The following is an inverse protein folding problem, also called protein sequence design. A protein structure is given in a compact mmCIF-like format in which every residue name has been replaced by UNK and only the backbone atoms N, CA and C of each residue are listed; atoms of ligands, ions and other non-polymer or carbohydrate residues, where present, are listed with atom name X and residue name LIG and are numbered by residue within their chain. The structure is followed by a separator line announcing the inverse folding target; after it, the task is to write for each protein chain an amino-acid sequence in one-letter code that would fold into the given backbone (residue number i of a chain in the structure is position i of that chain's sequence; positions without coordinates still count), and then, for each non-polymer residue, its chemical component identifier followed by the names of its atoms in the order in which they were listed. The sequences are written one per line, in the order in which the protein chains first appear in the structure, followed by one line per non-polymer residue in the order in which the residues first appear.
data_IF_489846494605
#
_entry.id   IF_489846494605
#
_cell.length_a   1.000
_cell.length_b   1.000
_cell.length_c   1.000
_cell.angle_alpha   90.00
_cell.angle_beta   90.00
_cell.angle_gamma   90.00
#
_symmetry.space_group_name_H-M   'P 1'
#
loop_
_entity.id
_entity.type
_entity.pdbx_description
1 polymer ?
#
# COMPACT_ATOMS: atom_id res chain seq x y z
N UNK A 1 14.83 -18.05 0.38
CA UNK A 1 14.54 -17.38 0.44
C UNK A 1 15.25 -16.43 1.86
N UNK A 2 15.67 -15.98 1.16
CA UNK A 2 16.74 -15.08 2.36
C UNK A 2 16.05 -13.69 3.02
N UNK A 3 15.91 -13.16 4.17
CA UNK A 3 15.02 -12.00 4.34
C UNK A 3 15.91 -11.23 5.32
N UNK A 4 15.68 -9.95 4.67
CA UNK A 4 15.67 -8.53 5.38
C UNK A 4 14.90 -7.86 5.90
N UNK A 5 14.43 -7.64 7.60
CA UNK A 5 13.87 -7.53 8.28
C UNK A 5 13.98 -5.58 7.72
N UNK A 6 12.25 -4.57 7.73
CA UNK A 6 12.62 -3.75 7.40
C UNK A 6 11.92 -3.27 8.52
N UNK A 7 12.42 -2.16 9.68
CA UNK A 7 11.43 -0.80 10.35
C UNK A 7 10.18 -0.46 9.58
N UNK A 8 9.35 -0.23 10.43
CA UNK A 8 8.03 0.36 10.13
C UNK A 8 8.31 1.99 9.02
N UNK A 9 9.67 2.59 8.88
CA UNK A 9 9.61 4.16 8.39
C UNK A 9 10.42 3.38 6.56
N UNK A 10 11.28 2.60 6.96
CA UNK A 10 11.94 1.75 5.13
C UNK A 10 10.80 1.46 5.32
N UNK A 11 9.92 0.44 5.31
CA UNK A 11 8.88 -0.23 4.51
C UNK A 11 8.30 1.02 3.95
N UNK A 12 7.13 2.06 4.87
CA UNK A 12 6.56 3.28 4.21
C UNK A 12 7.50 3.90 3.31
N UNK A 13 8.75 4.13 2.89
CA UNK A 13 9.41 4.52 2.25
C UNK A 13 9.44 3.81 0.80
N UNK A 14 9.58 2.62 1.57
CA UNK A 14 9.99 1.56 0.16
C UNK A 14 8.04 1.33 -0.69
N UNK A 15 7.64 1.80 0.43
CA UNK A 15 6.22 1.53 -0.89
C UNK A 15 5.55 2.86 -1.32
N UNK A 16 5.98 4.17 -0.42
CA UNK A 16 6.45 5.37 -1.51
C UNK A 16 7.12 5.41 -3.06
N UNK A 17 8.69 4.67 -2.74
CA UNK A 17 8.91 4.70 -3.99
C UNK A 17 8.55 3.99 -5.26
N UNK A 18 7.75 2.95 -4.65
CA UNK A 18 7.26 1.52 -5.62
C UNK A 18 5.75 2.24 -6.24
N UNK A 19 5.19 3.13 -5.57
CA UNK A 19 3.56 3.78 -6.18
C UNK A 19 4.03 4.78 -6.54
N UNK A 20 5.33 5.69 -6.68
CA UNK A 20 5.72 6.33 -7.50
C UNK A 20 6.64 5.97 -9.12
N UNK A 21 6.91 4.67 -8.43
CA UNK A 21 7.76 3.93 -10.17
C UNK A 21 6.19 3.26 -10.36
N UNK A 22 5.23 3.22 -9.93
CA UNK A 22 3.66 2.64 -10.64
C UNK A 22 3.30 3.99 -11.45
N UNK A 23 3.02 4.64 -10.56
CA UNK A 23 2.37 6.17 -11.30
C UNK A 23 3.33 6.51 -12.66
N UNK A 24 4.72 6.69 -12.81
CA UNK A 24 5.46 7.03 -13.68
C UNK A 24 4.64 5.57 -15.08
N UNK A 25 4.57 4.59 -14.65
CA UNK A 25 4.39 3.26 -15.72
C UNK A 25 2.93 3.81 -15.30
N UNK A 26 2.16 4.21 -15.82
CA UNK A 26 0.84 4.47 -16.31
C UNK A 26 -0.42 3.89 -15.29
N UNK A 27 -0.13 3.69 -13.82
CA UNK A 27 -0.79 3.48 -12.88
C UNK A 27 -1.75 4.52 -12.44
N UNK A 28 -2.69 4.19 -11.46
CA UNK A 28 -3.89 5.53 -11.29
C UNK A 28 -3.42 5.50 -9.51
N UNK A 29 -3.56 6.01 -8.78
CA UNK A 29 -3.73 5.70 -7.53
C UNK A 29 -5.20 4.79 -7.05
N UNK A 30 -6.10 4.81 -7.94
CA UNK A 30 -7.32 3.95 -7.71
C UNK A 30 -7.21 2.19 -7.94
N UNK A 31 -5.63 1.90 -9.11
CA UNK A 31 -5.07 0.74 -8.99
C UNK A 31 -4.72 0.36 -8.13
N UNK A 32 -4.31 1.11 -6.69
CA UNK A 32 -3.66 0.50 -5.52
C UNK A 32 -4.62 0.01 -4.18
N UNK A 33 -4.28 -1.23 -4.09
CA UNK A 33 -4.90 -1.21 -2.35
C UNK A 33 -3.31 -1.66 -1.53
N UNK A 34 -3.45 -0.74 -0.43
CA UNK A 34 -2.63 -1.27 0.74
C UNK A 34 -3.29 -1.45 2.10
N UNK A 35 -2.46 -2.86 2.38
CA UNK A 35 -3.58 -4.04 3.49
C UNK A 35 -3.14 -4.22 4.31
N UNK A 36 -3.30 -4.15 5.35
CA UNK A 36 -2.70 -4.66 6.68
C UNK A 36 -3.77 -5.95 7.12
N UNK A 37 -3.03 -6.79 8.26
CA UNK A 37 -3.60 -7.75 8.50
C UNK A 37 -4.22 -7.47 9.55
N UNK A 38 -4.18 -6.21 10.30
CA UNK A 38 -4.75 -5.47 11.68
C UNK A 38 -5.29 -4.37 11.40
N UNK A 39 -6.65 -3.98 11.64
CA UNK A 39 -7.31 -2.92 11.73
C UNK A 39 -6.50 -1.97 12.58
N UNK A 40 -6.02 -2.19 14.18
CA UNK A 40 -5.47 -1.19 14.19
C UNK A 40 -4.55 -0.31 14.29
N UNK A 41 -3.77 -1.25 13.08
CA UNK A 41 -2.46 -0.43 11.91
C UNK A 41 -2.76 0.05 11.20
N UNK A 42 -3.82 0.25 10.57
CA UNK A 42 -4.29 1.08 9.66
C UNK A 42 -4.00 2.47 9.70
N UNK A 43 -4.51 2.91 10.52
CA UNK A 43 -4.29 4.66 10.74
C UNK A 43 -2.66 4.89 11.27
N UNK A 44 -2.14 3.86 12.16
CA UNK A 44 -0.69 4.20 12.03
C UNK A 44 0.20 4.73 10.43
N UNK A 45 0.11 3.78 9.45
CA UNK A 45 0.27 3.63 8.33
C UNK A 45 0.06 4.88 7.42
N UNK A 46 -1.40 4.78 7.77
CA UNK A 46 -1.70 6.47 6.77
C UNK A 46 -0.69 7.74 6.81
N UNK A 47 -0.65 8.08 8.09
CA UNK A 47 0.15 9.74 8.22
C UNK A 47 1.17 9.28 7.64
N UNK A 48 2.20 7.96 7.98
CA UNK A 48 3.05 7.79 7.34
C UNK A 48 3.20 7.91 5.95
N UNK A 49 2.65 7.40 5.69
CA UNK A 49 2.56 7.01 4.19
C UNK A 49 1.96 8.24 3.18
N UNK A 50 1.18 9.43 3.94
CA UNK A 50 1.13 10.60 2.89
C UNK A 50 2.37 11.18 3.29
N UNK A 51 2.82 11.29 4.49
CA UNK A 51 4.02 11.86 4.90
C UNK A 51 5.10 11.32 3.54
N UNK A 52 5.61 10.22 3.55
CA UNK A 52 6.78 9.65 2.57
C UNK A 52 5.72 9.75 1.03
N UNK A 53 4.61 9.75 0.50
CA UNK A 53 4.25 9.96 -0.57
C UNK A 53 4.57 11.39 -1.34
N UNK A 54 4.64 12.63 -0.59
CA UNK A 54 4.52 13.74 -0.47
C UNK A 54 5.89 14.17 -0.33
N UNK A 55 7.10 13.73 0.44
CA UNK A 55 8.17 14.39 0.40
C UNK A 55 9.06 13.78 -0.96
N UNK A 56 8.69 12.66 -1.38
CA UNK A 56 9.20 12.28 -2.24
C UNK A 56 8.63 12.89 -3.84
N UNK A 57 7.58 13.64 -3.94
CA UNK A 57 6.49 14.55 -5.05
C UNK A 57 7.05 15.56 -5.02
N UNK A 58 7.76 16.08 -3.97
CA UNK A 58 8.32 17.44 -3.51
C UNK A 58 9.93 16.91 -4.15
N UNK A 59 10.89 16.02 -4.15
CA UNK A 59 11.74 15.97 -4.57
C UNK A 59 11.87 15.98 -6.11
N UNK A 60 10.90 15.86 -6.72
CA UNK A 60 11.03 15.63 -8.25
C UNK A 60 10.24 16.59 -9.01
N UNK A 61 10.26 17.65 -8.81
CA UNK A 61 9.35 19.32 -8.84
C UNK A 61 9.61 19.34 -10.60
N UNK A 62 10.48 18.76 -11.15
CA UNK A 62 10.18 18.82 -13.31
C UNK A 62 9.48 17.96 -13.61
N UNK A 63 8.21 17.06 -12.58
CA UNK A 63 7.02 16.29 -13.01
C UNK A 63 5.79 17.02 -12.62
N UNK A 64 4.93 17.20 -13.81
CA UNK A 64 3.42 17.81 -13.75
C UNK A 64 2.99 17.84 -12.42
N UNK A 65 2.35 18.83 -11.66
CA UNK A 65 1.81 19.02 -10.04
C UNK A 65 0.53 17.85 -10.01
N UNK A 66 -0.14 17.45 -10.77
CA UNK A 66 -1.86 17.56 -10.77
C UNK A 66 -2.36 16.36 -10.18
N UNK A 67 -1.71 15.16 -9.26
CA UNK A 67 -2.24 14.55 -8.67
C UNK A 67 -1.80 14.73 -6.39
N UNK A 68 -3.21 14.94 -6.23
CA UNK A 68 -3.11 15.03 -4.85
C UNK A 68 -3.46 13.64 -4.58
N UNK A 69 -2.30 13.08 -4.72
CA UNK A 69 -2.23 11.50 -3.74
C UNK A 69 -3.52 12.07 -2.54
N UNK A 70 -4.71 10.91 -2.28
CA UNK A 70 -5.27 10.61 -1.33
C UNK A 70 -4.92 9.18 -1.13
N UNK A 71 -5.03 9.22 0.52
CA UNK A 71 -5.09 7.74 0.97
C UNK A 71 -6.60 8.02 1.60
N UNK A 72 -7.49 6.92 1.35
CA UNK A 72 -8.61 6.15 2.27
C UNK A 72 -8.79 4.90 2.31
N UNK A 73 -9.92 4.78 3.68
CA UNK A 73 -10.17 3.26 3.29
C UNK A 73 -10.91 2.77 2.13
N UNK A 74 -11.94 1.92 2.27
CA UNK A 74 -12.10 1.14 1.27
C UNK A 74 -13.99 1.86 1.02
N UNK A 75 -14.38 3.22 1.82
CA UNK A 75 -16.09 3.64 1.58
C UNK A 75 -16.03 3.71 -0.10
N UNK A 76 -15.14 4.01 -0.66
CA UNK A 76 -15.45 5.37 -1.64
C UNK A 76 -14.24 4.76 -3.18
N UNK A 77 -14.87 3.68 -2.90
CA UNK A 77 -13.92 2.25 -4.24
C UNK A 77 -13.60 3.10 -5.67
N UNK A 78 -14.57 4.07 -6.34
CA UNK A 78 -14.86 4.55 -7.33
C UNK A 78 -13.93 5.73 -7.69
N UNK A 79 -13.51 6.06 -6.38
CA UNK A 79 -12.85 7.55 -6.57
C UNK A 79 -11.34 7.14 -6.64
N UNK A 80 -10.57 8.07 -7.14
CA UNK A 80 -9.03 7.87 -7.45
C UNK A 80 -8.52 8.54 -6.28
N UNK A 81 -8.03 7.58 -5.39
CA UNK A 81 -7.49 7.88 -4.67
C UNK A 81 -6.90 5.94 -4.41
N UNK A 82 -5.82 6.09 -3.27
CA UNK A 82 -5.08 4.64 -2.66
C UNK A 82 -5.98 4.06 -1.74
N UNK A 83 -6.27 2.85 -1.45
CA UNK A 83 -6.90 2.53 -0.64
C UNK A 83 -6.06 1.90 0.44
N UNK A 84 -6.40 2.56 1.93
CA UNK A 84 -5.68 1.60 3.35
C UNK A 84 -6.54 1.35 3.89
N UNK A 85 -6.45 -0.02 4.27
CA UNK A 85 -7.32 -0.79 5.00
C UNK A 85 -6.85 -1.90 5.45
N UNK A 86 -7.72 -2.88 6.26
CA UNK A 86 -7.82 -4.18 6.80
C UNK A 86 -8.14 -5.22 5.74
N UNK A 87 -7.42 -6.29 5.31
CA UNK A 87 -7.94 -7.18 4.49
C UNK A 87 -9.25 -7.88 4.85
N UNK A 88 -9.73 -7.80 6.01
CA UNK A 88 -11.30 -8.52 5.98
C UNK A 88 -11.96 -7.36 5.70
N UNK A 89 -11.79 -5.98 5.81
CA UNK A 89 -13.03 -4.96 5.31
C UNK A 89 -12.89 -4.84 3.69
N UNK A 90 -11.44 -5.07 3.48
CA UNK A 90 -11.09 -5.48 2.01
C UNK A 90 -11.92 -6.77 1.41
N UNK A 91 -11.97 -7.30 1.74
CA UNK A 91 -12.56 -9.07 0.99
C UNK A 91 -13.70 -8.87 0.41
N UNK A 92 -13.99 -8.03 -0.34
CA UNK A 92 -14.43 -8.16 -1.61
C UNK A 92 -14.26 -7.00 -2.82
N UNK A 93 -12.93 -6.60 -2.37
CA UNK A 93 -12.93 -5.55 -3.34
C UNK A 93 -11.22 -5.82 -3.92
N UNK A 94 -11.05 -5.99 -5.45
CA UNK A 94 -10.01 -6.11 -6.37
C UNK A 94 -9.23 -4.88 -6.63
N UNK A 95 -7.71 -4.89 -6.61
CA UNK A 95 -6.90 -3.96 -7.45
C UNK A 95 -5.86 -4.57 -8.07
N UNK A 96 -5.45 -3.61 -9.24
CA UNK A 96 -4.62 -3.89 -10.31
C UNK A 96 -3.08 -4.91 -9.23
N UNK A 97 -3.16 -3.48 -8.38
CA UNK A 97 -1.76 -3.73 -7.46
C UNK A 97 -2.21 -3.71 -5.90
N UNK A 98 -2.28 -4.95 -5.40
CA UNK A 98 -2.04 -5.15 -3.98
C UNK A 98 -0.65 -4.85 -3.07
N UNK A 99 -0.55 -3.53 -1.98
CA UNK A 99 0.61 -4.31 -0.40
C UNK A 99 0.16 -4.92 0.37
N UNK A 100 0.74 -5.81 0.90
CA UNK A 100 0.35 -6.50 2.03
C UNK A 100 1.64 -6.65 3.08
N UNK A 101 1.29 -5.81 4.19
CA UNK A 101 1.66 -4.94 5.24
C UNK A 101 1.42 -6.39 6.51
N UNK A 102 2.33 -7.19 6.33
CA UNK A 102 2.52 -8.54 7.84
C UNK A 102 3.78 -8.42 8.74
N UNK A 103 3.29 -7.37 9.60
CA UNK A 103 4.39 -7.12 11.15
C UNK A 103 4.43 -8.44 11.59
N UNK A 104 2.76 -9.45 12.26
CA UNK A 104 3.38 -10.06 12.90
C UNK A 104 1.93 -11.14 12.56
N UNK A 105 1.65 -11.70 11.84
CA UNK A 105 0.30 -12.34 11.34
C UNK A 105 1.03 -14.10 11.72
N UNK A 106 -0.37 -14.77 12.67
CA UNK A 106 0.02 -15.98 13.51
C UNK A 106 -0.17 -16.99 12.37
N UNK A 107 -0.86 -16.51 11.10
CA UNK A 107 -1.11 -17.66 10.15
C UNK A 107 -0.53 -16.52 8.96
N UNK A 108 -0.07 -16.70 8.89
CA UNK A 108 0.79 -15.75 7.13
C UNK A 108 0.20 -16.52 5.97
N UNK A 109 0.07 -17.52 5.88
CA UNK A 109 -0.37 -18.39 4.82
C UNK A 109 -1.68 -18.00 4.06
N UNK A 110 -2.87 -17.84 5.11
CA UNK A 110 -4.20 -17.25 5.37
C UNK A 110 -3.85 -15.70 4.53
N UNK A 111 -3.13 -14.64 5.35
CA UNK A 111 -3.20 -14.06 4.81
C UNK A 111 -2.68 -13.97 3.30
N UNK A 112 -1.66 -14.38 3.51
CA UNK A 112 -0.91 -14.41 1.70
C UNK A 112 -1.75 -14.88 0.64
N UNK A 113 -2.98 -15.92 0.53
CA UNK A 113 -4.23 -16.68 0.10
C UNK A 113 -4.78 -15.53 0.02
N UNK A 114 -5.07 -14.43 0.86
CA UNK A 114 -6.32 -13.26 0.65
C UNK A 114 -5.74 -12.24 -0.17
N UNK A 115 -4.58 -11.95 -0.16
CA UNK A 115 -3.73 -11.10 -0.68
C UNK A 115 -4.24 -11.42 -2.14
N UNK A 116 -3.55 -12.51 -2.44
CA UNK A 116 -3.24 -13.17 -4.05
C UNK A 116 -4.60 -12.81 -4.40
N UNK A 117 -6.09 -13.38 -3.79
CA UNK A 117 -7.33 -13.09 -4.35
C UNK A 117 -7.55 -11.49 -4.92
N UNK A 118 -6.89 -10.72 -3.67
CA UNK A 118 -7.39 -9.43 -4.15
C UNK A 118 -6.50 -8.45 -5.31
N UNK A 119 -5.36 -9.83 -5.64
CA UNK A 119 -4.43 -8.16 -6.47
C UNK A 119 -4.92 -9.05 -8.36
N UNK A 120 -5.31 -8.30 -9.15
CA UNK A 120 -5.04 -8.52 -10.27
C UNK A 120 -4.14 -8.99 -11.24
N UNK A 121 -2.84 -7.86 -10.77
CA UNK A 121 -1.64 -7.91 -11.82
C UNK A 121 -0.48 -8.13 -10.98
N UNK A 122 -0.41 -7.33 -9.97
CA UNK A 122 0.57 -7.64 -8.76
C UNK A 122 0.62 -7.51 -6.87
N UNK A 123 1.64 -8.31 -6.75
CA UNK A 123 1.28 -8.34 -4.76
C UNK A 123 2.91 -7.85 -4.90
N UNK A 124 2.73 -7.31 -3.58
CA UNK A 124 3.65 -6.72 -3.35
C UNK A 124 3.59 -7.42 -1.50
N UNK A 125 4.72 -8.23 -0.88
CA UNK A 125 4.16 -8.54 0.29
C UNK A 125 5.50 -7.74 1.18
N UNK A 126 5.31 -7.41 2.09
CA UNK A 126 6.16 -6.36 3.16
C UNK A 126 6.47 -7.13 4.67
N UNK A 127 7.50 -7.42 5.25
CA UNK A 127 7.68 -7.82 6.40
C UNK A 127 8.08 -6.98 7.02
N UNK A 128 7.75 -6.33 8.28
CA UNK A 128 8.26 -5.51 9.36
C UNK A 128 8.97 -6.58 10.24
N UNK A 129 10.08 -6.16 10.24
CA UNK A 129 11.29 -6.59 11.63
C UNK A 129 10.61 -5.88 12.53
N UNK A 130 10.24 -6.73 13.70
CA UNK A 130 10.00 -5.98 15.24
C UNK A 130 11.48 -5.98 15.55
#
# INVERSE_FOLDING_TARGET
MEYLGLSLEEMVVQVAEKCQFLFRNGYSPKDIAILSSKASEVEKYKDKLLRAMRKRKISQLDEEPDLLIQIKDASDIMANHIVLDSVHQFSSLERNIVFGFNPTVAEPAVFHNLLLCLAKKHLYILKVSI
#
